data_IF_406702199423
#
_entry.id   IF_406702199423
#
_cell.length_a   1.000
_cell.length_b   1.000
_cell.length_c   1.000
_cell.angle_alpha   90.00
_cell.angle_beta   90.00
_cell.angle_gamma   90.00
#
_symmetry.space_group_name_H-M   'P 1'
#
loop_
_entity.id
_entity.type
_entity.pdbx_description
1 polymer ?
#
# COMPACT_ATOMS: atom_id res chain seq x y z
N UNK A 1 12.77 16.38 -13.22
CA UNK A 1 11.92 15.53 -11.63
C UNK A 1 10.42 15.13 -12.46
N UNK A 2 10.36 13.69 -12.64
CA UNK A 2 8.90 13.08 -12.76
C UNK A 2 8.34 12.40 -11.57
N UNK A 3 7.49 13.31 -11.21
CA UNK A 3 6.43 12.61 -10.00
C UNK A 3 5.79 11.28 -9.84
N UNK A 4 6.02 10.56 -9.09
CA UNK A 4 5.13 9.46 -9.24
C UNK A 4 4.42 8.99 -7.80
N UNK A 5 3.04 9.68 -8.01
CA UNK A 5 2.24 9.32 -6.77
C UNK A 5 2.76 9.95 -5.65
N UNK A 6 2.58 9.41 -4.51
CA UNK A 6 3.46 9.69 -3.14
C UNK A 6 4.82 8.95 -2.83
N UNK A 7 5.15 8.22 -3.85
CA UNK A 7 6.39 7.43 -3.58
C UNK A 7 7.99 7.99 -3.72
N UNK A 8 7.61 9.58 -4.52
CA UNK A 8 9.14 9.91 -4.65
C UNK A 8 8.93 10.30 -6.49
N UNK A 9 10.35 10.76 -6.97
CA UNK A 9 9.85 11.17 -8.46
C UNK A 9 11.22 10.93 -8.54
N UNK A 10 11.17 10.77 -9.90
CA UNK A 10 12.30 9.88 -11.21
C UNK A 10 12.92 11.19 -11.75
N UNK A 11 14.66 10.64 -11.56
CA UNK A 11 15.32 12.16 -12.58
C UNK A 11 16.02 11.44 -14.06
N UNK A 12 15.84 12.23 -14.75
CA UNK A 12 16.49 11.98 -16.11
C UNK A 12 17.50 13.33 -16.54
N UNK A 13 18.40 13.13 -15.75
CA UNK A 13 19.98 14.10 -15.62
C UNK A 13 20.27 14.26 -16.87
N UNK A 14 20.37 13.23 -17.75
CA UNK A 14 20.94 13.08 -19.22
C UNK A 14 20.09 13.79 -20.30
N UNK A 15 19.06 13.50 -20.10
CA UNK A 15 17.92 13.66 -21.28
C UNK A 15 17.95 13.01 -21.98
N UNK A 16 18.71 11.71 -22.15
CA UNK A 16 18.52 10.55 -22.98
C UNK A 16 17.30 9.79 -22.86
N UNK A 17 15.99 10.08 -22.20
CA UNK A 17 14.81 9.51 -21.46
C UNK A 17 14.76 8.00 -21.41
N UNK A 18 15.58 7.98 -20.70
CA UNK A 18 15.68 6.95 -19.45
C UNK A 18 16.15 7.62 -18.20
N UNK A 19 15.37 7.19 -16.96
CA UNK A 19 15.94 7.69 -15.70
C UNK A 19 17.10 7.27 -15.00
N UNK A 20 17.79 7.96 -14.59
CA UNK A 20 19.45 8.38 -13.89
C UNK A 20 18.95 7.67 -12.34
N UNK A 21 17.95 8.38 -11.34
CA UNK A 21 18.32 8.20 -10.53
C UNK A 21 16.51 8.22 -10.03
N UNK A 22 15.87 7.14 -8.84
CA UNK A 22 14.69 7.58 -8.60
C UNK A 22 14.84 8.35 -6.66
N UNK A 23 14.14 9.45 -6.17
CA UNK A 23 14.40 9.56 -4.50
C UNK A 23 12.68 9.08 -4.21
N UNK A 24 12.97 8.90 -3.45
CA UNK A 24 12.46 7.90 -2.39
C UNK A 24 11.64 8.93 -1.24
N UNK A 25 10.52 9.46 -1.00
CA UNK A 25 9.77 10.18 0.02
C UNK A 25 10.08 9.54 1.32
N UNK A 26 9.69 8.34 1.15
CA UNK A 26 9.62 7.21 2.39
C UNK A 26 10.81 7.34 3.38
N UNK A 27 12.08 6.95 2.65
CA UNK A 27 13.33 7.38 3.23
C UNK A 27 13.71 8.51 2.70
N UNK A 28 13.62 9.59 1.90
CA UNK A 28 14.00 10.21 2.58
C UNK A 28 14.89 10.68 1.55
N UNK A 29 15.81 9.76 0.48
CA UNK A 29 16.86 9.41 0.14
C UNK A 29 16.89 8.57 -1.32
N UNK A 30 18.03 8.84 -2.07
CA UNK A 30 17.64 8.21 -3.35
C UNK A 30 17.51 6.57 -3.35
N UNK A 31 16.56 5.71 -3.88
CA UNK A 31 16.52 4.58 -3.89
C UNK A 31 16.83 3.83 -4.82
N UNK A 32 17.25 2.51 -4.48
CA UNK A 32 17.90 1.57 -5.49
C UNK A 32 16.29 1.22 -6.56
N UNK A 33 16.54 1.58 -7.90
CA UNK A 33 15.20 0.86 -9.15
C UNK A 33 15.95 0.46 -10.40
N UNK A 34 15.78 -0.63 -10.59
CA UNK A 34 16.28 -1.51 -12.40
C UNK A 34 14.56 -1.52 -13.17
N UNK A 35 15.75 -0.89 -13.82
CA UNK A 35 14.36 -1.11 -15.65
C UNK A 35 14.38 -2.67 -15.96
N UNK A 36 13.49 -2.91 -16.08
CA UNK A 36 12.77 -4.38 -16.38
C UNK A 36 12.71 -4.39 -18.31
N UNK A 37 13.12 -5.54 -18.62
CA UNK A 37 13.47 -5.55 -20.13
C UNK A 37 12.05 -5.53 -20.82
N UNK A 38 10.68 -5.17 -19.58
CA UNK A 38 9.36 -4.70 -20.01
C UNK A 38 9.11 -3.46 -20.01
N UNK A 39 10.03 -2.77 -19.83
CA UNK A 39 9.98 -1.02 -19.88
C UNK A 39 9.89 -0.59 -18.16
N UNK A 40 9.32 -1.73 -17.43
CA UNK A 40 9.08 -1.17 -15.58
C UNK A 40 10.07 -1.41 -15.33
N UNK A 41 10.00 -0.21 -13.99
CA UNK A 41 11.02 0.30 -13.16
C UNK A 41 10.52 -0.37 -11.95
N UNK A 42 11.47 -1.57 -11.06
CA UNK A 42 11.19 -2.03 -10.02
C UNK A 42 12.12 -1.10 -8.66
N UNK A 43 11.27 -0.95 -7.87
CA UNK A 43 12.11 0.18 -7.00
C UNK A 43 12.09 -0.44 -5.15
N UNK A 44 13.22 -0.18 -5.17
CA UNK A 44 13.26 -0.55 -3.21
C UNK A 44 12.98 0.85 -2.61
N UNK A 45 11.99 0.96 -2.40
CA UNK A 45 11.82 2.45 -1.35
C UNK A 45 12.02 2.41 0.08
N UNK A 46 12.54 1.08 0.84
CA UNK A 46 13.02 0.80 2.05
C UNK A 46 14.42 0.82 2.05
N UNK A 47 15.41 0.51 1.00
CA UNK A 47 16.79 0.04 1.16
C UNK A 47 17.14 -1.29 1.85
N UNK A 48 16.41 -2.29 2.15
CA UNK A 48 16.56 -3.24 2.16
C UNK A 48 17.34 -4.40 1.43
N UNK A 49 17.25 -3.75 0.43
CA UNK A 49 17.36 -4.66 -0.69
C UNK A 49 16.73 -5.59 -1.55
N UNK A 50 15.57 -5.49 -1.71
CA UNK A 50 13.99 -5.96 -2.05
C UNK A 50 13.53 -4.66 -2.74
N UNK A 51 13.08 -5.27 -3.58
CA UNK A 51 12.15 -4.35 -4.97
C UNK A 51 10.66 -4.22 -4.06
N UNK A 52 10.17 -3.37 -3.80
CA UNK A 52 8.87 -2.85 -2.69
C UNK A 52 7.77 -2.45 -4.20
N UNK A 53 8.22 -1.72 -4.72
CA UNK A 53 6.97 -1.98 -6.15
C UNK A 53 7.81 -1.69 -7.22
N UNK A 54 6.45 -1.81 -8.20
CA UNK A 54 6.76 -1.28 -9.87
C UNK A 54 6.16 -0.37 -10.30
N UNK A 55 7.20 0.42 -11.14
CA UNK A 55 6.39 1.28 -11.86
C UNK A 55 6.73 1.14 -13.65
N UNK A 56 4.91 1.41 -14.18
CA UNK A 56 5.30 1.70 -15.74
C UNK A 56 4.74 3.00 -16.26
N UNK A 57 5.95 3.55 -16.65
CA UNK A 57 6.18 4.59 -17.71
C UNK A 57 5.48 5.12 -18.25
N UNK A 58 4.66 3.64 -19.10
CA UNK A 58 3.79 4.10 -20.10
C UNK A 58 1.92 4.11 -20.11
N UNK A 59 2.16 3.75 -18.98
CA UNK A 59 0.67 3.90 -18.47
C UNK A 59 0.59 5.35 -17.39
N UNK A 60 1.75 5.21 -16.38
CA UNK A 60 2.28 5.95 -15.40
C UNK A 60 1.71 5.42 -14.17
N UNK A 61 1.28 3.95 -14.33
CA UNK A 61 0.67 3.27 -12.67
C UNK A 61 2.07 2.81 -12.14
N UNK A 62 1.89 2.55 -10.67
CA UNK A 62 2.64 2.30 -9.87
C UNK A 62 1.82 0.70 -9.14
N UNK A 63 2.42 -0.11 -8.73
CA UNK A 63 2.06 -1.14 -7.97
C UNK A 63 3.07 -1.98 -7.32
N UNK A 64 2.40 -1.83 -5.94
CA UNK A 64 3.08 -2.61 -4.63
C UNK A 64 3.56 -3.42 -4.86
N UNK A 65 4.52 -4.54 -4.45
CA UNK A 65 5.23 -5.63 -4.88
C UNK A 65 5.03 -6.73 -2.88
N UNK A 66 5.05 -5.13 -2.15
CA UNK A 66 4.78 -5.79 -0.90
C UNK A 66 3.57 -5.47 -1.32
N UNK A 67 2.61 -6.73 -0.71
CA UNK A 67 1.40 -7.23 -0.73
C UNK A 67 0.77 -6.06 -0.47
N UNK A 68 -0.59 -5.41 -0.74
CA UNK A 68 -2.10 -5.14 -0.58
C UNK A 68 -2.15 -5.39 0.79
N UNK A 69 -1.18 -4.79 1.83
CA UNK A 69 -1.81 -5.20 3.31
C UNK A 69 -2.62 -4.11 3.09
N UNK A 70 -3.95 -4.29 3.14
CA UNK A 70 -5.42 -4.17 2.58
C UNK A 70 -5.54 -3.64 4.65
N UNK A 71 -5.33 -2.13 4.02
CA UNK A 71 -5.36 -1.40 5.39
C UNK A 71 -7.11 -1.77 5.85
N UNK A 72 -7.94 -2.01 5.15
CA UNK A 72 -9.37 -2.56 4.96
C UNK A 72 -9.25 -4.13 6.74
N UNK A 73 -8.14 -4.51 6.68
CA UNK A 73 -8.15 -5.45 7.71
C UNK A 73 -8.54 -4.97 9.23
N UNK A 74 -8.34 -4.02 9.45
CA UNK A 74 -8.31 -3.61 11.00
C UNK A 74 -10.13 -2.91 10.97
N UNK A 75 -10.46 -2.10 10.09
CA UNK A 75 -11.75 -1.40 9.89
C UNK A 75 -12.44 -2.67 9.83
N UNK A 76 -12.67 -3.73 9.12
CA UNK A 76 -13.43 -5.06 8.91
C UNK A 76 -13.06 -5.95 10.24
N UNK A 77 -12.29 -6.01 10.64
CA UNK A 77 -12.07 -6.58 12.22
C UNK A 77 -13.25 -5.70 13.34
N UNK A 78 -12.47 -4.46 13.53
CA UNK A 78 -13.87 -3.97 14.36
C UNK A 78 -15.13 -4.00 13.97
N UNK A 79 -15.99 -3.92 12.55
CA UNK A 79 -16.97 -3.72 12.28
C UNK A 79 -17.24 -5.32 12.79
N UNK A 80 -16.57 -6.67 12.70
CA UNK A 80 -16.97 -7.88 12.93
C UNK A 80 -17.00 -7.72 14.81
N UNK A 81 -16.16 -7.11 15.25
CA UNK A 81 -16.32 -7.17 17.02
C UNK A 81 -17.34 -6.75 17.25
N UNK A 82 -17.84 -5.40 16.50
CA UNK A 82 -19.41 -4.41 17.15
C UNK A 82 -20.36 -5.20 17.04
N UNK A 83 -20.36 -6.18 15.53
CA UNK A 83 -21.68 -6.88 15.20
C UNK A 83 -21.70 -8.32 16.53
N UNK A 84 -20.51 -9.00 16.90
CA UNK A 84 -20.82 -9.68 17.64
C UNK A 84 -21.55 -9.48 19.16
N UNK A 85 -20.90 -8.38 19.29
CA UNK A 85 -21.28 -7.80 20.69
C UNK A 85 -22.81 -7.07 20.56
N UNK A 86 -23.28 -7.16 19.43
CA UNK A 86 -24.62 -6.62 19.03
C UNK A 86 -25.77 -7.53 19.67
N UNK A 87 -25.17 -8.93 18.78
CA UNK A 87 -25.86 -10.05 18.59
C UNK A 87 -25.70 -10.76 20.40
N UNK A 88 -25.10 -10.75 20.71
CA UNK A 88 -24.55 -11.05 22.28
C UNK A 88 -26.18 -9.92 23.34
N UNK A 89 -25.46 -8.75 23.11
CA UNK A 89 -26.54 -7.83 23.70
C UNK A 89 -28.09 -8.24 23.36
N UNK A 90 -28.27 -8.71 22.26
CA UNK A 90 -29.88 -9.21 21.99
C UNK A 90 -30.18 -9.90 22.76
N UNK A 91 -29.21 -11.43 22.38
CA UNK A 91 -29.96 -12.56 23.05
C UNK A 91 -29.89 -12.33 24.92
N UNK A 92 -28.98 -11.45 25.20
CA UNK A 92 -29.35 -11.58 26.81
C UNK A 92 -30.16 -10.57 27.06
N UNK A 93 -30.99 -9.61 25.95
CA UNK A 93 -31.88 -8.90 26.28
C UNK A 93 -33.33 -9.86 26.41
N UNK A 94 -33.22 -10.67 25.33
CA UNK A 94 -34.29 -11.52 24.95
C UNK A 94 -34.57 -12.55 26.29
N UNK A 95 -33.45 -12.92 26.35
CA UNK A 95 -33.30 -13.62 28.18
C UNK A 95 -34.01 -12.92 29.55
N UNK A 96 -33.20 -11.98 29.45
CA UNK A 96 -34.19 -11.08 30.53
C UNK A 96 -35.83 -10.64 30.14
N UNK A 97 -36.58 -10.89 29.39
CA UNK A 97 -37.55 -10.68 28.94
C UNK A 97 -38.52 -11.66 29.20
N UNK A 98 -37.73 -13.21 28.86
CA UNK A 98 -38.10 -14.37 29.41
C UNK A 98 -38.27 -14.53 30.56
N UNK A 99 -37.18 -14.12 31.28
CA UNK A 99 -37.19 -14.14 32.49
C UNK A 99 -37.95 -13.82 33.30
N UNK A 100 -38.24 -12.48 33.07
CA UNK A 100 -39.76 -11.60 33.84
C UNK A 100 -40.86 -11.73 33.33
N UNK A 101 -40.95 -12.72 32.80
CA UNK A 101 -42.28 -13.56 32.44
C UNK A 101 -42.52 -14.52 33.24
#
# INVERSE_FOLDING_TARGET
AYYVGDIGYFIDDNSDGTYDSFYCNESGNEALFELQENGEYKIDSNGDGKYDCTYNPVIGAITSLKGKETTETLEVLWIMIVGIILVIAIITFIMLLYKKK
#
